data_IF_512292773059
#
_entry.id   IF_512292773059
#
_cell.length_a   1.000
_cell.length_b   1.000
_cell.length_c   1.000
_cell.angle_alpha   90.00
_cell.angle_beta   90.00
_cell.angle_gamma   90.00
#
_symmetry.space_group_name_H-M   'P 1'
#
loop_
_entity.id
_entity.type
_entity.pdbx_description
1 polymer ?
#
# COMPACT_ATOMS: atom_id res chain seq x y z
N UNK A 1 23.36 3.67 3.71
CA UNK A 1 22.09 3.25 3.32
C UNK A 1 21.30 2.56 3.77
N UNK A 2 21.22 1.53 4.56
CA UNK A 2 20.26 0.87 5.02
C UNK A 2 19.83 1.13 6.29
N UNK A 3 20.13 2.29 6.94
CA UNK A 3 19.67 3.25 8.38
C UNK A 3 19.13 4.16 7.37
N UNK A 4 19.40 4.39 6.48
CA UNK A 4 18.28 6.07 5.78
C UNK A 4 17.17 5.38 5.44
N UNK A 5 17.25 4.20 4.57
CA UNK A 5 16.25 3.68 4.12
C UNK A 5 14.95 3.15 5.27
N UNK A 6 15.35 2.91 6.27
CA UNK A 6 14.82 2.36 7.85
C UNK A 6 14.07 3.80 8.31
N UNK A 7 14.67 5.24 8.55
CA UNK A 7 14.60 5.97 8.69
C UNK A 7 13.18 6.71 8.29
N UNK A 8 13.37 6.40 6.60
CA UNK A 8 12.00 6.98 5.37
C UNK A 8 11.31 5.68 5.60
N UNK A 9 11.35 4.55 5.61
CA UNK A 9 10.20 3.54 6.27
C UNK A 9 9.43 3.95 6.71
N UNK A 10 10.32 4.49 8.27
CA UNK A 10 9.36 5.21 9.68
C UNK A 10 8.60 6.77 9.41
N UNK A 11 9.80 7.80 8.38
CA UNK A 11 9.16 9.03 8.63
C UNK A 11 8.07 9.38 7.46
N UNK A 12 8.20 8.74 6.15
CA UNK A 12 7.88 8.48 4.82
C UNK A 12 8.06 9.86 4.30
N UNK A 13 7.01 9.92 2.72
CA UNK A 13 7.15 11.01 2.16
C UNK A 13 6.82 12.37 2.25
N UNK A 14 5.72 12.26 4.11
CA UNK A 14 4.82 13.20 3.83
C UNK A 14 5.45 14.50 3.91
N UNK A 15 5.25 15.67 3.62
CA UNK A 15 6.13 16.53 4.01
C UNK A 15 5.99 17.45 4.76
N UNK A 16 5.24 17.30 5.63
CA UNK A 16 5.12 17.91 7.27
C UNK A 16 5.81 16.74 7.91
N UNK A 17 5.43 15.77 7.98
CA UNK A 17 6.53 14.71 8.63
C UNK A 17 8.12 14.91 8.45
N UNK A 18 8.08 14.68 7.30
CA UNK A 18 9.52 14.75 6.85
C UNK A 18 10.26 16.62 7.51
N UNK A 19 9.80 17.55 7.17
CA UNK A 19 9.30 18.78 7.99
C UNK A 19 10.07 19.14 9.06
N UNK A 20 9.33 18.17 9.67
CA UNK A 20 9.28 18.14 11.50
C UNK A 20 10.67 16.88 12.10
N UNK A 21 11.18 15.60 10.99
CA UNK A 21 12.00 15.15 11.35
C UNK A 21 13.72 15.94 10.73
N UNK A 22 13.50 16.54 10.10
CA UNK A 22 14.51 17.51 9.60
C UNK A 22 14.51 18.78 10.49
N UNK A 23 13.97 19.17 11.26
CA UNK A 23 14.27 20.33 12.36
C UNK A 23 14.45 19.73 13.69
N UNK A 24 13.83 18.26 13.80
CA UNK A 24 14.05 17.78 15.15
C UNK A 24 14.83 16.41 15.72
N UNK A 25 14.70 15.60 14.48
CA UNK A 25 15.35 14.61 14.87
C UNK A 25 14.22 13.70 15.32
N UNK A 26 13.12 14.14 15.77
CA UNK A 26 11.93 13.34 16.70
C UNK A 26 11.30 12.42 16.06
N UNK A 27 12.02 10.99 16.14
CA UNK A 27 10.35 10.36 15.57
C UNK A 27 9.21 10.42 16.14
N UNK A 28 9.13 10.82 17.42
CA UNK A 28 7.92 10.80 18.08
C UNK A 28 7.11 11.95 17.61
N UNK A 29 7.69 12.85 17.42
CA UNK A 29 6.77 14.09 16.84
C UNK A 29 6.40 13.74 15.27
N UNK A 30 7.23 13.57 14.81
CA UNK A 30 6.68 12.50 13.29
C UNK A 30 5.57 11.65 13.28
N UNK A 31 5.38 10.82 14.22
CA UNK A 31 4.45 10.06 14.63
C UNK A 31 3.17 10.78 15.42
N UNK A 32 3.42 11.87 15.95
CA UNK A 32 2.16 12.62 16.01
C UNK A 32 1.85 13.23 14.98
N UNK A 33 2.74 14.18 13.65
CA UNK A 33 2.38 14.34 12.63
C UNK A 33 1.49 13.88 11.94
N UNK A 34 1.81 12.42 11.74
CA UNK A 34 1.14 11.17 11.18
C UNK A 34 0.17 10.79 11.23
N UNK A 35 0.00 10.61 12.81
CA UNK A 35 -1.53 10.46 13.41
C UNK A 35 -2.44 11.28 13.26
N UNK A 36 -2.27 12.83 13.32
CA UNK A 36 -2.87 14.27 12.79
C UNK A 36 -3.18 14.11 11.39
N UNK A 37 -2.57 13.59 10.38
CA UNK A 37 -2.89 13.78 9.19
C UNK A 37 -3.72 12.60 8.74
N UNK A 38 -3.55 11.21 9.39
CA UNK A 38 -4.35 10.24 8.82
C UNK A 38 -5.98 10.67 9.47
N UNK A 39 -6.05 11.08 10.99
CA UNK A 39 -7.11 11.70 11.65
C UNK A 39 -7.74 13.16 10.40
N UNK A 40 -7.16 13.20 10.42
CA UNK A 40 -7.48 14.51 9.09
C UNK A 40 -8.28 14.41 8.25
N UNK A 41 -7.50 12.82 7.46
CA UNK A 41 -8.47 12.42 6.36
C UNK A 41 -9.92 11.43 6.72
N UNK A 42 -9.89 11.05 7.82
CA UNK A 42 -10.71 10.53 8.70
C UNK A 42 -12.04 11.75 9.04
N UNK A 43 -11.40 12.59 8.74
CA UNK A 43 -12.51 13.73 9.27
C UNK A 43 -13.07 14.37 7.79
N UNK A 44 -12.61 14.53 6.65
CA UNK A 44 -12.47 14.59 5.52
C UNK A 44 -13.24 13.77 4.74
N UNK A 45 -13.68 12.49 5.14
CA UNK A 45 -14.20 11.40 4.68
C UNK A 45 -16.10 11.87 5.12
N UNK A 46 -15.86 12.47 6.07
CA UNK A 46 -17.04 12.48 6.57
C UNK A 46 -17.62 14.22 5.81
N UNK A 47 -16.31 14.65 5.71
CA UNK A 47 -16.87 16.24 4.97
C UNK A 47 -16.88 16.14 3.52
N UNK A 48 -16.61 15.31 2.47
CA UNK A 48 -16.66 15.76 1.10
C UNK A 48 -17.23 14.36 0.84
N UNK A 49 -17.15 13.07 1.33
CA UNK A 49 -17.87 11.77 0.06
C UNK A 49 -19.53 11.96 0.86
N UNK A 50 -20.27 10.85 0.03
CA UNK A 50 -21.71 11.17 -0.07
C UNK A 50 -21.80 10.69 1.34
N UNK A 51 -22.67 10.87 1.85
CA UNK A 51 -22.82 10.36 3.64
C UNK A 51 -23.10 8.95 3.68
N UNK A 52 -23.63 8.19 2.52
CA UNK A 52 -24.20 7.12 2.58
C UNK A 52 -23.22 5.91 2.66
N UNK A 53 -21.41 6.73 2.22
CA UNK A 53 -20.59 5.83 1.56
C UNK A 53 -19.66 5.88 2.56
N UNK A 54 -19.61 7.12 3.93
CA UNK A 54 -18.69 6.83 4.65
C UNK A 54 -18.68 5.59 5.74
N UNK A 55 -19.59 5.05 5.66
CA UNK A 55 -19.21 3.77 7.12
C UNK A 55 -17.95 2.95 5.69
N UNK A 56 -18.51 2.77 4.61
CA UNK A 56 -17.52 1.80 3.58
C UNK A 56 -16.55 2.23 3.45
N UNK A 57 -16.22 3.45 3.39
CA UNK A 57 -14.59 4.23 3.13
C UNK A 57 -13.79 4.19 4.88
N UNK A 58 -14.64 4.39 5.31
CA UNK A 58 -13.77 4.11 6.94
C UNK A 58 -13.64 2.49 7.37
N UNK A 59 -14.40 1.49 6.84
CA UNK A 59 -14.25 0.30 6.62
C UNK A 59 -12.86 -0.23 5.90
N UNK A 60 -12.82 0.06 4.53
CA UNK A 60 -12.08 0.15 3.89
C UNK A 60 -11.01 0.50 4.19
N UNK A 61 -10.56 2.07 4.40
CA UNK A 61 -9.36 2.77 5.17
C UNK A 61 -9.26 1.74 6.18
N UNK A 62 -9.63 1.71 7.28
CA UNK A 62 -8.98 0.49 8.31
C UNK A 62 -9.03 -0.52 8.24
N UNK A 63 -9.00 -1.65 7.24
CA UNK A 63 -8.89 -2.50 6.78
C UNK A 63 -7.79 -2.53 6.02
N UNK A 64 -6.93 -1.70 5.50
CA UNK A 64 -5.88 -1.67 4.50
C UNK A 64 -4.84 -2.57 4.68
N UNK A 65 -3.99 -1.60 6.57
CA UNK A 65 -3.19 -2.80 6.78
C UNK A 65 -3.25 -4.12 7.01
N UNK A 66 -4.23 -4.59 6.84
CA UNK A 66 -4.39 -5.97 7.82
C UNK A 66 -4.19 -7.03 6.45
N UNK A 67 -4.81 -5.75 5.22
CA UNK A 67 -4.67 -6.67 3.84
C UNK A 67 -3.47 -6.70 3.14
N UNK A 68 -2.50 -5.68 3.43
CA UNK A 68 -1.57 -5.74 3.19
C UNK A 68 0.02 -6.63 3.90
N UNK A 69 -0.67 -7.11 5.37
CA UNK A 69 0.70 -7.48 5.58
C UNK A 69 -0.02 -9.05 5.79
N UNK A 70 -0.89 -9.35 5.36
CA UNK A 70 -1.26 -10.45 4.91
C UNK A 70 -0.37 -11.45 3.83
N UNK A 71 -0.32 -12.70 3.97
CA UNK A 71 0.12 -13.67 3.20
C UNK A 71 -0.31 -13.64 1.66
N UNK A 72 -2.05 -13.49 1.50
CA UNK A 72 -2.47 -13.04 -0.05
C UNK A 72 -2.87 -11.76 0.06
N UNK A 73 -2.08 -10.56 -0.40
CA UNK A 73 -2.39 -9.23 -0.95
C UNK A 73 -3.10 -8.47 -1.41
N UNK A 74 -3.70 -9.84 -2.11
CA UNK A 74 -4.57 -9.25 -2.67
C UNK A 74 -6.49 -9.24 -2.16
N UNK A 75 -6.79 -7.99 -2.32
CA UNK A 75 -8.06 -7.16 -1.76
C UNK A 75 -9.40 -8.33 -1.52
N UNK A 76 -9.63 -8.60 -0.35
CA UNK A 76 -10.44 -9.88 0.09
C UNK A 76 -11.76 -8.80 0.54
N UNK A 77 -12.97 -8.67 0.29
CA UNK A 77 -13.53 -8.25 0.62
C UNK A 77 -14.68 -8.90 1.65
N UNK A 78 -14.81 -10.50 1.94
CA UNK A 78 -15.06 -10.65 3.02
C UNK A 78 -14.26 -10.30 4.50
N UNK A 79 -12.91 -9.97 4.22
CA UNK A 79 -12.10 -9.74 5.50
C UNK A 79 -12.66 -7.57 6.08
N UNK A 80 -13.77 -7.32 4.96
CA UNK A 80 -14.06 -6.09 5.48
C UNK A 80 -15.39 -6.61 6.81
N UNK A 81 -16.43 -7.49 6.57
CA UNK A 81 -17.07 -8.26 7.35
C UNK A 81 -17.95 -9.38 6.96
N UNK A 82 -18.28 -10.16 7.29
CA UNK A 82 -19.11 -10.68 7.08
C UNK A 82 -20.62 -10.94 5.89
N UNK A 83 -20.13 -11.75 4.87
CA UNK A 83 -21.09 -11.20 3.72
C UNK A 83 -20.90 -10.09 2.43
N UNK A 84 -19.52 -9.15 3.17
CA UNK A 84 -19.18 -8.41 1.86
C UNK A 84 -19.11 -8.42 0.31
N UNK A 85 -19.56 -7.99 -0.41
CA UNK A 85 -19.29 -8.04 -1.75
C UNK A 85 -19.13 -6.56 -2.31
N UNK A 86 -18.59 -7.04 -3.46
CA UNK A 86 -17.98 -6.05 -4.49
C UNK A 86 -18.61 -4.97 -4.77
N UNK A 87 -19.84 -4.64 -5.05
CA UNK A 87 -20.83 -3.93 -5.26
C UNK A 87 -21.28 -3.11 -4.09
N UNK A 88 -20.89 -3.48 -2.94
CA UNK A 88 -21.33 -2.70 -1.67
C UNK A 88 -20.09 -1.71 -1.44
N UNK A 89 -18.76 -2.01 -2.09
CA UNK A 89 -17.53 -1.27 -1.63
C UNK A 89 -17.13 -0.77 -2.85
N UNK A 90 -17.41 -0.77 -4.17
CA UNK A 90 -16.56 -0.63 -5.43
C UNK A 90 -16.49 0.73 -5.51
N UNK A 91 -17.72 1.79 -4.76
CA UNK A 91 -18.01 3.31 -4.96
C UNK A 91 -17.04 3.52 -3.66
N UNK A 92 -16.73 2.95 -2.62
CA UNK A 92 -16.06 3.93 -1.36
C UNK A 92 -14.30 3.36 -1.79
N UNK A 93 -14.26 2.14 -2.63
CA UNK A 93 -12.77 2.26 -3.10
C UNK A 93 -12.37 3.14 -4.10
N UNK A 94 -13.41 3.36 -5.22
CA UNK A 94 -13.43 4.43 -6.04
C UNK A 94 -12.87 5.84 -5.65
N UNK A 95 -13.88 6.08 -4.26
CA UNK A 95 -13.10 6.86 -3.65
C UNK A 95 -12.07 7.36 -3.32
N UNK A 96 -11.37 6.68 -2.08
CA UNK A 96 -10.28 6.94 -2.32
C UNK A 96 -9.48 6.93 -2.89
N UNK A 97 -9.38 6.40 -4.02
CA UNK A 97 -8.47 6.33 -5.02
C UNK A 97 -8.52 7.56 -5.92
N UNK A 98 -9.99 7.84 -5.82
CA UNK A 98 -9.40 9.70 -6.78
C UNK A 98 -9.07 10.46 -5.88
N UNK A 99 -9.46 10.28 -4.36
CA UNK A 99 -9.29 11.63 -2.94
C UNK A 99 -7.34 10.95 -3.24
N UNK A 100 -6.75 10.30 -4.05
CA UNK A 100 -4.95 10.13 -3.87
C UNK A 100 -4.76 9.33 -2.43
N UNK A 101 -5.74 8.66 -1.85
CA UNK A 101 -5.29 8.54 -0.44
C UNK A 101 -5.07 6.89 -0.69
N UNK A 102 -5.67 6.18 -1.64
CA UNK A 102 -5.00 4.92 -2.04
C UNK A 102 -4.53 4.65 -3.33
N UNK A 103 -3.39 3.54 -3.17
CA UNK A 103 -3.55 3.29 -4.99
C UNK A 103 -3.75 1.57 -4.95
N UNK A 104 -4.49 1.63 -6.55
CA UNK A 104 -5.21 0.01 -6.91
C UNK A 104 -4.04 -0.26 -7.56
N UNK A 105 -3.69 -1.50 -7.59
CA UNK A 105 -2.87 -2.34 -8.74
C UNK A 105 -3.72 -3.33 -8.76
N UNK A 106 -4.11 -3.60 -10.24
CA UNK A 106 -5.07 -4.61 -10.83
C UNK A 106 -4.02 -5.81 -10.94
N UNK A 107 -4.75 -7.07 -11.28
CA UNK A 107 -4.14 -8.27 -11.56
C UNK A 107 -4.07 -8.16 -12.82
N UNK A 108 -2.83 -9.02 -13.73
CA UNK A 108 -2.60 -8.79 -15.33
C UNK A 108 -2.90 -10.09 -15.32
N UNK A 109 -3.76 -10.44 -16.31
CA UNK A 109 -4.26 -12.21 -16.49
C UNK A 109 -3.57 -12.84 -17.15
N UNK A 110 -2.72 -12.39 -17.93
CA UNK A 110 -1.57 -12.70 -19.29
C UNK A 110 -0.56 -11.70 -19.49
N UNK A 111 0.66 -12.52 -19.19
CA UNK A 111 2.17 -11.99 -19.91
C UNK A 111 1.80 -11.49 -21.20
N UNK A 112 0.84 -10.43 -21.40
CA UNK A 112 1.12 -10.15 -23.24
C UNK A 112 0.82 -8.89 -23.21
N UNK A 113 1.58 -8.22 -24.23
CA UNK A 113 1.60 -6.73 -24.17
C UNK A 113 0.06 -6.30 -25.18
N UNK A 114 -0.78 -5.30 -25.37
CA UNK A 114 -0.51 -4.05 -24.11
C UNK A 114 -1.01 -4.69 -23.07
N UNK A 115 -0.41 -4.72 -21.59
CA UNK A 115 -0.54 -5.04 -20.29
C UNK A 115 -2.32 -4.64 -20.01
N UNK A 116 -2.37 -3.85 -20.29
CA UNK A 116 -3.65 -3.02 -20.00
C UNK A 116 -5.20 -4.28 -20.37
N UNK A 117 -4.91 -4.81 -22.01
CA UNK A 117 -5.97 -5.24 -22.20
C UNK A 117 -6.67 -6.69 -21.19
N UNK A 118 -5.18 -7.06 -20.54
CA UNK A 118 -5.57 -8.01 -19.37
C UNK A 118 -5.69 -7.77 -18.46
N UNK A 119 -5.88 -6.52 -18.01
CA UNK A 119 -6.28 -6.34 -16.71
C UNK A 119 -7.65 -6.75 -15.97
N UNK A 120 -7.79 -7.57 -15.42
CA UNK A 120 -8.63 -7.90 -14.45
C UNK A 120 -8.94 -7.24 -13.16
N UNK A 121 -10.43 -6.34 -13.75
CA UNK A 121 -11.14 -5.37 -13.01
C UNK A 121 -11.50 -6.17 -11.22
N UNK A 122 -11.75 -7.76 -11.55
CA UNK A 122 -12.31 -8.05 -10.03
C UNK A 122 -11.28 -8.59 -9.25
N UNK A 123 -10.06 -8.42 -9.52
CA UNK A 123 -8.88 -8.75 -8.49
C UNK A 123 -7.52 -7.94 -8.85
N UNK A 124 -7.27 -7.26 -8.16
CA UNK A 124 -6.66 -5.64 -7.25
C UNK A 124 -5.78 -5.84 -5.79
N UNK A 125 -4.74 -5.24 -6.08
CA UNK A 125 -4.10 -4.69 -4.38
C UNK A 125 -4.40 -3.65 -4.12
N UNK A 126 -4.75 -3.12 -2.65
CA UNK A 126 -4.83 -1.66 -2.49
C UNK A 126 -3.47 -1.61 -1.45
N UNK A 127 -2.91 -0.36 -1.99
CA UNK A 127 -2.02 -0.05 -1.12
C UNK A 127 -2.18 1.53 -0.60
N UNK A 128 -1.51 2.14 0.57
CA UNK A 128 -1.55 3.34 1.20
C UNK A 128 -0.82 4.50 -0.02
N UNK A 129 -1.17 5.71 -0.06
CA UNK A 129 0.12 6.86 -0.42
C UNK A 129 1.22 7.10 -0.12
N UNK A 130 1.32 6.71 1.50
CA UNK A 130 2.74 6.82 1.91
C UNK A 130 3.18 5.73 3.12
N UNK A 131 4.62 5.30 2.93
CA UNK A 131 5.10 4.03 3.68
C UNK A 131 4.75 4.21 5.30
N UNK A 132 5.06 5.49 5.73
CA UNK A 132 4.85 6.59 6.64
C UNK A 132 3.76 6.23 7.80
N UNK A 133 2.72 6.90 6.66
CA UNK A 133 1.14 6.69 7.24
C UNK A 133 1.09 5.31 7.58
N UNK A 134 1.20 4.08 6.56
CA UNK A 134 1.14 3.08 7.05
C UNK A 134 1.83 2.43 8.15
N UNK A 135 2.83 2.64 8.36
CA UNK A 135 3.60 2.29 9.98
C UNK A 135 2.38 3.27 10.80
N UNK A 136 2.26 3.98 10.69
CA UNK A 136 1.29 5.01 11.82
C UNK A 136 -0.26 4.27 11.52
N UNK A 137 -0.37 3.93 11.15
CA UNK A 137 -1.92 3.07 10.47
C UNK A 137 -1.99 2.12 11.94
N UNK A 138 -0.82 1.48 12.06
CA UNK A 138 -0.99 0.52 12.60
C UNK A 138 0.13 0.45 13.98
N UNK A 139 0.16 1.14 14.24
CA UNK A 139 0.83 1.68 15.99
C UNK A 139 2.48 1.24 16.03
N UNK A 140 2.78 1.40 14.86
CA UNK A 140 4.67 0.71 14.92
C UNK A 140 5.70 1.48 15.56
N UNK A 141 6.05 0.85 16.40
CA UNK A 141 6.74 1.99 17.32
C UNK A 141 8.12 1.87 16.26
N UNK A 142 9.20 3.55 16.60
CA UNK A 142 10.48 3.49 15.99
C UNK A 142 11.94 2.84 16.40
N UNK A 143 11.48 1.96 17.44
CA UNK A 143 12.30 0.90 17.75
C UNK A 143 12.52 -0.45 17.05
N UNK A 144 11.31 -0.91 16.53
CA UNK A 144 10.92 -1.66 15.50
C UNK A 144 11.40 -2.04 14.29
N UNK A 145 11.18 -0.67 13.74
CA UNK A 145 11.52 -0.21 12.75
C UNK A 145 13.27 0.13 12.25
N UNK A 146 13.69 0.46 13.32
CA UNK A 146 15.23 1.06 13.37
C UNK A 146 16.16 0.13 13.73
N UNK A 147 15.68 -1.27 14.66
CA UNK A 147 16.30 -2.35 15.37
C UNK A 147 16.01 -3.18 13.91
N UNK A 148 17.83 -4.33 13.75
CA UNK A 148 17.46 -5.34 13.50
C UNK A 148 16.90 -6.79 14.13
N UNK A 149 15.34 -6.34 14.22
CA UNK A 149 14.45 -7.91 14.64
C UNK A 149 13.75 -8.62 13.96
N UNK A 150 14.28 -9.89 13.25
CA UNK A 150 13.35 -11.25 12.95
C UNK A 150 12.12 -11.03 13.30
N UNK A 151 11.32 -10.24 14.01
CA UNK A 151 9.92 -10.20 14.50
C UNK A 151 9.26 -10.45 13.91
N UNK A 152 9.06 -9.62 12.62
CA UNK A 152 8.07 -9.23 11.74
C UNK A 152 8.16 -9.40 10.27
N UNK A 153 8.45 -10.68 9.92
CA UNK A 153 8.43 -10.95 8.34
C UNK A 153 7.06 -10.55 7.40
N UNK A 154 6.35 -10.95 7.98
CA UNK A 154 5.10 -10.12 7.13
C UNK A 154 4.99 -8.81 6.88
N UNK A 155 5.55 -7.99 8.32
CA UNK A 155 5.36 -6.97 8.11
C UNK A 155 6.09 -6.27 7.22
N UNK A 156 7.62 -6.65 7.32
CA UNK A 156 8.38 -6.28 6.77
C UNK A 156 8.41 -6.48 4.84
N UNK A 157 7.83 -7.36 4.80
CA UNK A 157 7.08 -7.46 3.59
C UNK A 157 6.06 -6.56 2.88
N UNK A 158 5.18 -6.28 3.51
CA UNK A 158 3.98 -5.78 3.22
C UNK A 158 4.81 -4.11 3.14
N UNK A 159 5.72 -3.70 3.79
CA UNK A 159 6.23 -2.38 4.29
C UNK A 159 7.12 -2.02 2.95
N UNK A 160 7.56 -3.01 2.19
CA UNK A 160 8.93 -3.00 1.67
C UNK A 160 7.84 -3.24 0.00
N UNK A 161 7.16 -4.00 -0.60
CA UNK A 161 6.01 -3.30 -1.51
C UNK A 161 5.32 -1.97 -1.66
N UNK A 162 5.01 -1.56 -0.54
CA UNK A 162 4.50 -0.47 -0.09
C UNK A 162 5.78 0.78 -0.75
N UNK A 163 6.66 0.72 -0.55
CA UNK A 163 7.76 1.69 -0.55
C UNK A 163 7.82 1.66 -2.10
N UNK A 164 8.02 0.35 -2.47
CA UNK A 164 8.45 -0.02 -3.66
C UNK A 164 7.23 0.67 -5.33
N UNK A 165 6.40 0.38 -4.70
CA UNK A 165 4.97 0.68 -5.16
C UNK A 165 5.57 2.51 -5.21
N UNK A 166 5.58 2.85 -4.27
CA UNK A 166 5.61 4.69 -3.65
C UNK A 166 6.88 4.98 -4.97
N UNK A 167 7.55 4.69 -4.71
CA UNK A 167 9.05 4.81 -5.84
C UNK A 167 8.74 5.04 -6.99
N UNK A 168 7.71 3.76 -7.36
CA UNK A 168 7.41 3.61 -8.93
C UNK A 168 6.06 5.32 -8.99
N UNK A 169 5.36 5.29 -7.89
CA UNK A 169 4.46 6.39 -8.48
C UNK A 169 5.24 7.41 -8.82
N UNK A 170 6.26 7.84 -7.36
CA UNK A 170 6.85 9.16 -7.40
C UNK A 170 7.61 9.41 -8.84
N UNK A 171 8.22 8.37 -8.77
CA UNK A 171 9.45 8.29 -10.59
C UNK A 171 8.27 8.39 -11.85
N UNK A 172 6.61 8.42 -11.54
CA UNK A 172 5.67 8.75 -13.26
C UNK A 172 5.10 7.18 -13.73
N UNK A 173 5.71 6.17 -12.85
CA UNK A 173 4.96 4.89 -13.33
C UNK A 173 3.38 4.92 -13.13
N UNK A 174 2.14 5.05 -14.46
CA UNK A 174 1.10 5.15 -13.93
C UNK A 174 0.26 3.82 -14.18
N UNK A 175 0.32 3.17 -14.83
CA UNK A 175 0.06 1.56 -15.14
C UNK A 175 1.16 0.42 -14.05
N UNK A 176 0.62 0.30 -13.23
CA UNK A 176 1.25 -0.50 -12.96
C UNK A 176 0.28 -2.10 -12.24
N UNK A 177 0.73 -3.02 -12.58
CA UNK A 177 -0.14 -4.59 -12.51
C UNK A 177 0.76 -5.37 -11.45
N UNK A 178 0.30 -6.34 -11.12
CA UNK A 178 0.92 -7.69 -10.69
C UNK A 178 0.08 -8.57 -11.61
N UNK A 179 0.86 -10.00 -11.34
CA UNK A 179 0.45 -11.20 -11.92
C UNK A 179 0.45 -12.44 -11.62
N UNK A 180 -0.37 -12.98 -11.33
CA UNK A 180 -0.57 -14.41 -11.08
C UNK A 180 -1.43 -15.58 -11.36
N UNK A 181 -0.55 -16.91 -12.06
CA UNK A 181 -1.19 -17.68 -12.70
C UNK A 181 -2.42 -18.02 -11.89
N UNK A 182 -3.28 -18.44 -13.16
CA UNK A 182 -3.88 -19.38 -12.46
C UNK A 182 -3.72 -20.86 -12.70
N UNK A 183 -2.42 -21.25 -12.73
CA UNK A 183 -2.52 -22.33 -13.02
C UNK A 183 -1.80 -23.59 -11.60
N UNK A 184 -2.43 -23.21 -10.07
CA UNK A 184 -1.93 -23.69 -9.13
C UNK A 184 -0.58 -23.36 -8.68
N UNK A 185 0.35 -23.04 -9.60
CA UNK A 185 1.79 -22.27 -9.41
C UNK A 185 2.00 -21.22 -8.54
N UNK A 186 2.80 -21.33 -7.57
CA UNK A 186 3.29 -20.42 -6.42
C UNK A 186 4.15 -19.34 -7.13
N UNK A 187 4.25 -18.82 -7.96
CA UNK A 187 4.51 -17.92 -9.02
C UNK A 187 3.12 -16.54 -8.68
N UNK A 188 4.18 -15.53 -8.03
CA UNK A 188 3.66 -14.28 -8.12
C UNK A 188 4.51 -13.53 -8.30
N UNK A 189 4.41 -12.14 -9.23
CA UNK A 189 5.28 -10.95 -9.73
C UNK A 189 4.04 -10.15 -9.10
N UNK A 190 4.81 -9.60 -7.91
CA UNK A 190 4.76 -8.81 -6.62
C UNK A 190 4.30 -6.94 -7.74
N UNK A 191 5.09 -6.90 -8.77
CA UNK A 191 4.34 -5.67 -10.05
C UNK A 191 5.38 -5.96 -11.18
N UNK A 192 3.95 -5.68 -12.09
CA UNK A 192 4.30 -5.56 -13.50
C UNK A 192 4.12 -4.09 -13.89
N UNK A 193 5.65 -3.72 -15.25
CA UNK A 193 5.03 -2.17 -16.03
C UNK A 193 5.05 -2.87 -17.46
N UNK A 194 4.87 -1.81 -18.13
CA UNK A 194 5.05 -1.73 -19.17
C UNK A 194 5.86 -0.79 -19.55
N UNK A 195 7.21 -1.21 -20.47
CA UNK A 195 8.16 -0.35 -20.65
C UNK A 195 8.29 -0.41 -21.96
N UNK A 196 9.30 0.40 -23.10
CA UNK A 196 9.49 0.30 -24.26
C UNK A 196 9.53 -1.14 -25.19
N UNK A 197 7.95 -1.41 -25.37
CA UNK A 197 7.74 -2.27 -26.05
C UNK A 197 7.38 -3.66 -25.35
N UNK A 198 7.72 -3.98 -24.18
CA UNK A 198 8.36 -5.03 -23.51
C UNK A 198 7.19 -5.20 -21.89
N UNK A 199 7.38 -6.00 -21.47
CA UNK A 199 7.31 -5.56 -19.99
C UNK A 199 7.97 -6.28 -19.03
N UNK A 200 8.00 -5.31 -17.63
CA UNK A 200 9.37 -5.67 -16.59
C UNK A 200 8.78 -6.45 -15.32
N UNK A 201 8.90 -7.63 -15.08
CA UNK A 201 8.06 -7.89 -13.93
C UNK A 201 9.52 -7.45 -12.72
N UNK A 202 8.85 -7.04 -11.45
CA UNK A 202 9.78 -6.86 -10.10
C UNK A 202 9.15 -7.77 -9.26
N UNK A 203 9.86 -8.48 -8.24
CA UNK A 203 9.69 -9.07 -7.58
C UNK A 203 10.53 -7.82 -6.55
N UNK A 204 9.85 -7.90 -5.67
CA UNK A 204 9.95 -7.46 -4.24
C UNK A 204 10.20 -8.40 -3.08
N UNK A 205 12.08 -8.02 -2.43
CA UNK A 205 12.38 -9.17 -2.07
C UNK A 205 12.81 -8.12 -0.34
N UNK A 206 12.20 -8.36 0.83
CA UNK A 206 11.94 -7.38 2.09
C UNK A 206 13.91 -7.86 2.73
N UNK A 207 14.26 -8.90 2.57
CA UNK A 207 15.54 -9.72 3.09
C UNK A 207 16.28 -10.53 2.21
N UNK A 208 17.81 -10.34 1.52
CA UNK A 208 18.77 -11.42 1.20
C UNK A 208 18.58 -12.43 1.28
N UNK A 209 17.73 -13.31 0.63
CA UNK A 209 18.06 -14.77 0.82
C UNK A 209 19.43 -15.20 0.67
N UNK A 210 20.59 -15.36 2.04
CA UNK A 210 22.10 -16.07 2.02
C UNK A 210 21.03 -17.47 1.55
N UNK A 211 20.95 -18.48 0.63
CA UNK A 211 21.58 -19.15 0.69
C UNK A 211 23.11 -19.68 -0.05
#
# INVERSE_FOLDING_TARGET
YIELLRQYNYVGGMPEAVNEYIQTESLKKVREIQLSILKGYEKDFSKHAPKEQVPRIRLVWQTLPSQLFSENKKFIYGSLREGARAKDFEIAIQWLVDAGLVYKVPLCKELKLPLKVYEDFSAFKLFTLDVGLLGAMVETEAQQVLIKNNIFTEYKGGMTEQFVLQEMKSNGYVNIFYHKPDDGTRLEIDFLIQKDGTYLPIEVKAEQNVR
#
